data_IF_750731228520
#
_entry.id   IF_750731228520
#
_cell.length_a   1.000
_cell.length_b   1.000
_cell.length_c   1.000
_cell.angle_alpha   90.00
_cell.angle_beta   90.00
_cell.angle_gamma   90.00
#
_symmetry.space_group_name_H-M   'P 1'
#
loop_
_entity.id
_entity.type
_entity.pdbx_description
1 polymer ?
#
# COMPACT_ATOMS: atom_id res chain seq x y z
N UNK A 1 17.39 -37.18 2.00
CA UNK A 1 16.52 -36.74 2.81
C UNK A 1 14.84 -36.65 2.32
N UNK A 2 13.61 -37.49 2.76
CA UNK A 2 12.57 -37.99 2.31
C UNK A 2 11.85 -35.56 2.63
N UNK A 3 11.20 -35.47 1.80
CA UNK A 3 10.44 -34.47 1.90
C UNK A 3 9.00 -34.63 2.75
N UNK A 4 8.85 -33.92 3.83
CA UNK A 4 7.68 -35.00 4.51
C UNK A 4 6.20 -34.57 3.53
N UNK A 5 5.44 -35.56 3.71
CA UNK A 5 4.09 -35.41 2.95
C UNK A 5 3.39 -34.87 3.96
N UNK A 6 3.11 -33.94 3.24
CA UNK A 6 1.35 -33.01 4.28
C UNK A 6 0.42 -34.23 4.07
N UNK A 7 -0.44 -34.30 4.97
CA UNK A 7 -1.56 -34.91 5.16
C UNK A 7 -3.07 -35.04 4.67
N UNK A 8 -3.45 -35.88 3.56
CA UNK A 8 -4.67 -35.15 2.63
C UNK A 8 -5.06 -33.92 2.87
N UNK A 9 -5.59 -33.86 4.64
CA UNK A 9 -6.81 -32.81 4.88
C UNK A 9 -5.83 -31.62 5.02
N UNK A 10 -5.05 -31.01 4.42
CA UNK A 10 -4.26 -29.77 3.87
C UNK A 10 -3.97 -29.63 2.49
N UNK A 11 -4.43 -30.63 1.90
CA UNK A 11 -4.64 -30.43 0.32
C UNK A 11 -6.05 -29.69 0.43
N UNK A 12 -7.10 -30.17 0.81
CA UNK A 12 -8.52 -30.37 0.88
C UNK A 12 -9.00 -29.64 2.10
N UNK A 13 -9.29 -28.13 1.69
CA UNK A 13 -10.57 -27.35 2.81
C UNK A 13 -11.89 -28.33 2.35
N UNK A 14 -11.95 -29.31 3.18
CA UNK A 14 -13.43 -29.81 3.55
C UNK A 14 -14.23 -28.24 3.81
N UNK A 15 -14.79 -27.77 2.94
CA UNK A 15 -16.08 -26.95 2.90
C UNK A 15 -16.37 -26.27 4.39
N UNK A 16 -16.20 -25.81 5.27
CA UNK A 16 -17.05 -25.49 6.70
C UNK A 16 -18.18 -24.87 5.70
N UNK A 17 -19.14 -25.16 5.50
CA UNK A 17 -20.51 -24.77 5.62
C UNK A 17 -21.29 -24.09 6.54
N UNK A 18 -20.89 -23.34 7.09
CA UNK A 18 -21.54 -22.70 8.48
C UNK A 18 -21.29 -20.79 7.67
N UNK A 19 -22.02 -20.84 6.92
CA UNK A 19 -23.48 -19.34 7.75
C UNK A 19 -22.46 -18.43 8.62
N UNK A 20 -21.77 -17.74 8.04
CA UNK A 20 -21.32 -16.25 8.45
C UNK A 20 -21.36 -15.39 6.73
N UNK A 21 -22.55 -14.80 6.61
CA UNK A 21 -22.53 -13.23 6.33
C UNK A 21 -21.35 -12.62 5.48
N UNK A 22 -20.72 -13.17 4.32
CA UNK A 22 -19.81 -12.05 3.64
C UNK A 22 -20.81 -11.30 2.76
N UNK A 23 -20.96 -10.36 2.85
CA UNK A 23 -21.36 -9.00 2.15
C UNK A 23 -20.95 -9.34 0.97
N UNK A 24 -20.68 -9.65 -0.39
CA UNK A 24 -20.50 -8.66 -1.56
C UNK A 24 -19.99 -7.39 -1.22
N UNK A 25 -18.95 -7.01 -0.47
CA UNK A 25 -18.53 -6.25 0.20
C UNK A 25 -18.25 -5.10 -1.00
N UNK A 26 -18.75 -4.37 -2.26
CA UNK A 26 -18.21 -4.10 -3.20
C UNK A 26 -16.79 -3.51 -2.86
N UNK A 27 -15.71 -3.79 -2.82
CA UNK A 27 -15.32 -3.07 -2.28
C UNK A 27 -14.55 -1.92 -3.02
N UNK A 28 -15.13 -0.51 -3.02
CA UNK A 28 -14.47 0.59 -3.60
C UNK A 28 -13.56 0.28 -3.67
N UNK A 29 -13.22 0.66 -4.64
CA UNK A 29 -11.65 1.02 -5.03
C UNK A 29 -11.44 2.32 -4.76
N UNK A 30 -11.00 2.78 -3.26
CA UNK A 30 -10.32 3.87 -3.02
C UNK A 30 -9.18 4.46 -3.60
N UNK A 31 -8.79 5.27 -3.75
CA UNK A 31 -7.77 6.35 -4.41
C UNK A 31 -6.71 6.26 -4.10
N UNK A 32 -5.39 6.02 -4.70
CA UNK A 32 -4.09 5.66 -4.49
C UNK A 32 -3.21 6.89 -4.71
N UNK A 33 -2.83 7.31 -3.39
CA UNK A 33 -1.86 8.28 -3.47
C UNK A 33 -0.59 7.67 -3.50
N UNK A 34 0.60 8.26 -4.13
CA UNK A 34 1.73 7.66 -4.01
C UNK A 34 2.55 8.52 -4.19
N UNK A 35 4.30 8.45 -3.65
CA UNK A 35 5.33 9.57 -3.51
C UNK A 35 6.47 8.45 -3.66
N UNK A 36 7.40 8.96 -4.88
CA UNK A 36 8.63 8.41 -4.68
C UNK A 36 9.97 9.21 -4.62
N UNK A 37 10.50 8.98 -3.86
CA UNK A 37 12.06 9.69 -3.36
C UNK A 37 13.20 8.59 -3.48
N UNK A 38 14.25 9.49 -3.65
CA UNK A 38 15.92 9.14 -3.61
C UNK A 38 16.13 9.02 -2.28
N UNK A 39 16.21 7.97 -1.65
CA UNK A 39 16.82 7.04 -0.16
C UNK A 39 15.49 7.30 0.65
N UNK A 40 15.47 6.52 1.97
CA UNK A 40 14.74 5.69 2.50
C UNK A 40 14.31 6.99 3.68
N UNK A 41 15.34 7.66 4.10
CA UNK A 41 14.71 8.86 5.13
C UNK A 41 13.37 9.94 4.66
N UNK A 42 13.70 10.07 2.86
CA UNK A 42 12.65 11.12 2.54
C UNK A 42 11.52 10.30 2.47
N UNK A 43 11.24 9.25 2.17
CA UNK A 43 10.11 8.73 2.01
C UNK A 43 9.44 7.90 3.37
N UNK A 44 10.24 7.96 4.26
CA UNK A 44 9.44 7.72 6.18
C UNK A 44 9.14 9.23 6.43
N UNK A 45 9.68 10.18 5.80
CA UNK A 45 9.13 11.64 6.27
C UNK A 45 7.78 11.73 5.35
N UNK A 46 7.71 11.66 4.20
CA UNK A 46 6.76 11.65 3.18
C UNK A 46 5.89 10.89 3.42
N UNK A 47 6.19 9.35 3.81
CA UNK A 47 4.95 9.04 4.76
C UNK A 47 4.14 9.13 5.70
N UNK A 48 4.68 9.80 7.04
CA UNK A 48 4.33 10.04 8.34
C UNK A 48 3.68 11.42 8.00
N UNK A 49 4.04 12.35 6.82
CA UNK A 49 3.54 13.72 6.56
C UNK A 49 1.81 13.41 6.11
N UNK A 50 1.83 12.12 5.01
CA UNK A 50 0.97 11.80 4.29
C UNK A 50 -0.35 11.39 5.10
N UNK A 51 -0.08 10.26 6.32
CA UNK A 51 -0.94 10.11 6.79
C UNK A 51 -1.37 11.01 8.12
N UNK A 52 -1.11 12.07 8.36
CA UNK A 52 -0.86 13.26 9.19
C UNK A 52 -2.02 14.14 8.79
N UNK A 53 -2.06 14.26 7.45
CA UNK A 53 -2.54 15.15 6.72
C UNK A 53 -3.84 15.13 6.57
N UNK A 54 -4.36 13.89 6.23
CA UNK A 54 -5.90 13.17 5.48
C UNK A 54 -6.10 11.88 5.99
N UNK A 55 -7.24 11.43 6.01
CA UNK A 55 -7.47 10.22 6.27
C UNK A 55 -7.56 9.30 5.52
N UNK A 56 -6.48 8.60 5.74
CA UNK A 56 -5.44 7.96 4.37
C UNK A 56 -4.91 6.53 4.93
N UNK A 57 -5.31 4.88 4.46
CA UNK A 57 -4.46 4.19 5.16
C UNK A 57 -3.15 4.29 4.47
N UNK A 58 -2.33 3.91 5.40
CA UNK A 58 -0.42 3.50 4.52
C UNK A 58 -0.98 2.06 4.35
N UNK A 59 -0.37 1.58 2.71
CA UNK A 59 -0.57 -0.15 2.28
C UNK A 59 0.45 -0.53 2.74
N UNK A 60 1.61 0.59 2.00
CA UNK A 60 3.25 0.15 2.59
C UNK A 60 4.05 0.96 1.91
N UNK A 61 5.57 0.56 1.53
CA UNK A 61 6.62 1.09 1.19
C UNK A 61 6.99 -0.40 -0.12
N UNK A 62 7.87 0.39 -1.32
CA UNK A 62 8.57 -0.48 -2.11
C UNK A 62 10.06 0.36 -1.92
N UNK A 63 11.29 -0.58 -2.08
CA UNK A 63 12.55 -0.03 -2.10
C UNK A 63 12.66 -0.55 -3.81
N UNK A 64 13.08 0.38 -4.41
CA UNK A 64 13.23 0.30 -5.75
C UNK A 64 14.87 -0.19 -6.25
N UNK A 65 15.28 -0.55 -7.20
CA UNK A 65 16.80 -0.47 -7.27
C UNK A 65 17.03 0.76 -7.50
N UNK A 66 18.49 1.26 -7.55
CA UNK A 66 19.22 2.31 -7.07
C UNK A 66 18.75 3.43 -6.42
N UNK A 67 18.09 3.25 -4.96
CA UNK A 67 18.20 4.04 -4.07
C UNK A 67 16.83 5.05 -4.22
N UNK A 68 15.98 4.65 -5.15
CA UNK A 68 14.60 5.34 -5.57
C UNK A 68 13.59 4.19 -4.23
N UNK A 69 12.50 5.13 -3.48
CA UNK A 69 12.13 4.33 -2.61
C UNK A 69 10.63 4.72 -2.82
N UNK A 70 9.06 4.10 -2.87
CA UNK A 70 8.11 4.36 -3.28
C UNK A 70 7.08 4.46 -1.73
N UNK A 71 6.62 4.81 -0.93
CA UNK A 71 5.16 5.16 -0.42
C UNK A 71 3.77 4.76 -1.80
N UNK A 72 2.94 4.00 -0.68
CA UNK A 72 1.27 3.96 -1.27
C UNK A 72 0.56 4.20 -0.23
N UNK A 73 -0.08 4.91 -0.14
CA UNK A 73 -1.52 5.14 0.55
C UNK A 73 -2.88 5.25 0.04
N UNK A 74 -3.42 4.54 0.68
CA UNK A 74 -5.14 4.01 0.20
C UNK A 74 -6.23 5.05 0.59
N UNK A 75 -7.48 5.57 -0.09
CA UNK A 75 -8.42 6.48 1.07
C UNK A 75 -9.29 7.22 -0.48
N UNK A 76 -9.87 8.16 0.25
CA UNK A 76 -10.84 8.63 -0.63
C UNK A 76 -10.14 9.76 -1.44
N UNK A 77 -10.29 10.30 -3.04
CA UNK A 77 -9.84 11.20 -3.33
C UNK A 77 -8.99 12.64 -3.30
N UNK A 78 -9.96 12.92 -2.15
CA UNK A 78 -9.89 14.18 -1.56
C UNK A 78 -8.58 14.05 -0.63
N UNK A 79 -8.37 13.01 0.19
CA UNK A 79 -7.65 12.64 1.34
C UNK A 79 -6.22 12.37 0.17
N UNK A 80 -6.37 11.47 -0.86
CA UNK A 80 -5.20 11.05 -1.30
C UNK A 80 -4.61 12.46 -1.92
N UNK A 81 -5.32 13.53 -2.52
CA UNK A 81 -4.76 14.62 -2.98
C UNK A 81 -3.62 15.27 -1.94
N UNK A 82 -4.63 15.50 -0.40
CA UNK A 82 -4.12 16.52 0.31
C UNK A 82 -3.13 16.02 1.13
N UNK A 83 -2.90 14.20 1.44
CA UNK A 83 -1.70 13.12 1.65
C UNK A 83 -0.44 13.57 0.78
N UNK A 84 -0.71 13.28 -0.49
CA UNK A 84 0.39 13.53 -2.17
C UNK A 84 0.86 15.19 -1.73
N UNK A 85 0.10 16.14 -1.42
CA UNK A 85 0.95 17.49 -1.54
C UNK A 85 1.43 17.75 -0.24
N UNK A 86 1.32 17.41 1.07
CA UNK A 86 1.65 17.33 2.00
C UNK A 86 2.51 16.55 2.06
N UNK A 87 3.03 15.60 2.13
CA UNK A 87 4.22 14.53 2.10
C UNK A 87 5.50 15.51 1.27
N UNK A 88 4.84 15.92 -0.56
CA UNK A 88 5.62 16.60 -1.22
C UNK A 88 6.44 17.97 -0.47
N UNK A 89 6.24 18.66 0.68
CA UNK A 89 5.88 19.69 0.89
C UNK A 89 7.11 19.11 2.16
N UNK A 90 6.54 17.75 3.14
CA UNK A 90 7.57 17.45 3.79
C UNK A 90 9.16 17.29 2.97
N UNK A 91 9.28 16.70 2.16
CA UNK A 91 10.98 16.39 2.08
C UNK A 91 10.94 17.28 1.18
N UNK A 92 10.02 18.93 0.74
CA UNK A 92 11.39 20.01 -0.11
C UNK A 92 11.21 20.54 1.28
N UNK A 93 11.15 20.55 2.63
CA UNK A 93 11.49 21.04 3.22
C UNK A 93 13.02 20.45 4.21
N UNK A 94 13.12 18.81 4.11
CA UNK A 94 14.43 18.75 4.02
C UNK A 94 15.26 19.16 3.17
N UNK A 95 15.33 19.60 2.26
CA UNK A 95 15.95 20.37 1.15
C UNK A 95 16.03 19.34 -0.35
N UNK A 96 15.15 17.97 -0.33
CA UNK A 96 15.26 16.97 -1.23
C UNK A 96 13.97 17.17 -2.37
N UNK A 97 13.89 16.85 -3.39
CA UNK A 97 12.87 17.35 -4.68
C UNK A 97 12.01 15.60 -4.20
N UNK A 98 11.14 15.43 -4.59
CA UNK A 98 10.44 14.14 -4.63
C UNK A 98 10.16 14.13 -6.04
N UNK A 99 10.76 12.75 -6.40
CA UNK A 99 11.29 11.98 -7.57
C UNK A 99 9.58 11.99 -8.61
N UNK A 100 8.63 11.14 -8.14
CA UNK A 100 7.56 11.25 -8.71
C UNK A 100 6.39 11.36 -7.57
N UNK A 101 5.61 11.50 -8.21
CA UNK A 101 4.03 11.34 -7.04
C UNK A 101 2.78 11.72 -8.31
N UNK A 102 2.00 10.79 -7.83
CA UNK A 102 0.39 10.57 -8.57
C UNK A 102 -0.11 10.28 -7.32
N UNK A 103 -1.83 10.95 -7.39
CA UNK A 103 -3.06 10.45 -7.49
C UNK A 103 -3.64 9.59 -8.61
N UNK A 104 -4.29 8.54 -8.05
CA UNK A 104 -5.14 8.03 -9.10
C UNK A 104 -6.29 7.90 -8.52
N UNK A 105 -7.53 8.45 -8.68
CA UNK A 105 -8.93 9.02 -7.87
C UNK A 105 -9.89 7.72 -8.64
N UNK A 106 -9.37 6.61 -9.48
CA UNK A 106 -9.99 5.18 -9.76
C UNK A 106 -9.10 4.38 -10.13
N UNK A 107 -8.39 4.16 -9.20
CA UNK A 107 -7.49 2.52 -9.43
C UNK A 107 -7.92 1.78 -10.48
N UNK A 108 -7.92 1.15 -11.72
CA UNK A 108 -7.84 -0.43 -12.36
C UNK A 108 -7.96 -1.47 -11.25
N UNK A 109 -8.62 -2.21 -12.00
CA UNK A 109 -9.10 -3.31 -10.71
C UNK A 109 -7.90 -4.35 -9.90
N UNK A 110 -7.20 -4.43 -11.21
CA UNK A 110 -6.35 -5.21 -11.41
C UNK A 110 -4.81 -4.81 -10.46
N UNK A 111 -4.58 -3.70 -10.46
CA UNK A 111 -3.52 -2.71 -9.64
C UNK A 111 -3.86 -3.04 -7.74
N UNK A 112 -4.84 -3.77 -7.38
CA UNK A 112 -5.52 -4.26 -6.49
C UNK A 112 -4.24 -5.53 -5.96
N UNK A 113 -4.04 -6.08 -7.11
CA UNK A 113 -3.33 -7.54 -6.95
C UNK A 113 -1.79 -7.34 -7.20
N UNK A 114 -1.32 -5.81 -7.55
CA UNK A 114 -0.09 -5.48 -7.07
C UNK A 114 0.32 -5.07 -5.71
N UNK A 115 -0.77 -3.53 -5.41
CA UNK A 115 -0.67 -3.31 -4.57
C UNK A 115 -0.58 -4.13 -2.78
N UNK A 116 -1.53 -5.26 -3.16
CA UNK A 116 -1.73 -6.35 -1.64
C UNK A 116 -0.59 -6.73 -1.52
N UNK A 117 0.72 -6.62 -2.50
CA UNK A 117 2.31 -7.35 -2.20
C UNK A 117 3.27 -6.31 -1.39
N UNK A 118 2.57 -5.15 -1.25
CA UNK A 118 3.25 -3.85 -0.83
C UNK A 118 2.48 -4.21 0.96
N UNK A 119 1.31 -4.82 1.42
CA UNK A 119 0.90 -4.44 2.40
C UNK A 119 2.03 -4.59 4.19
N UNK A 120 1.49 -3.80 4.75
CA UNK A 120 2.51 -3.76 5.76
C UNK A 120 2.12 -5.54 6.24
N UNK A 121 1.39 -5.99 6.92
CA UNK A 121 1.46 -7.46 7.36
C UNK A 121 2.32 -8.39 6.69
N UNK A 122 2.77 -8.20 5.43
CA UNK A 122 3.18 -9.03 4.42
C UNK A 122 4.77 -8.64 4.45
N UNK A 123 5.27 -7.63 4.81
CA UNK A 123 6.43 -7.06 4.84
C UNK A 123 7.52 -7.32 6.01
N UNK A 124 7.00 -7.48 7.29
CA UNK A 124 7.09 -7.22 8.62
C UNK A 124 7.00 -8.74 9.16
N UNK A 125 7.55 -9.90 9.40
CA UNK A 125 7.35 -10.90 10.22
C UNK A 125 6.76 -10.84 11.50
#
# INVERSE_FOLDING_TARGET
>A
MPRPIKPVGDIVSIYDIDSECLDEVEEKYEALGLIETFGIIYVLEAADAMCKAADVELIGFENVASGYISVLVSGDVGACKQAVEHGKQAVAKLGAEVYSSVVIPRPHKDLKKITKRYSINKLIP
#
